data_IF_386427334858
#
_entry.id   IF_386427334858
#
_cell.length_a   1.000
_cell.length_b   1.000
_cell.length_c   1.000
_cell.angle_alpha   90.00
_cell.angle_beta   90.00
_cell.angle_gamma   90.00
#
_symmetry.space_group_name_H-M   'P 1'
#
loop_
_entity.id
_entity.type
_entity.pdbx_description
1 polymer ?
#
# COMPACT_ATOMS: atom_id res chain seq x y z
N UNK A 1 10.81 -3.35 -14.00
CA UNK A 1 10.06 -2.74 -13.28
C UNK A 1 8.77 -3.79 -12.54
N UNK A 2 8.48 -4.72 -13.70
CA UNK A 2 7.56 -5.69 -13.88
C UNK A 2 7.85 -6.61 -12.82
N UNK A 3 9.04 -7.05 -12.83
CA UNK A 3 9.88 -7.96 -12.21
C UNK A 3 10.24 -8.01 -10.63
N UNK A 4 9.79 -7.22 -10.03
CA UNK A 4 9.73 -6.55 -8.89
C UNK A 4 8.31 -6.65 -8.14
N UNK A 5 7.32 -6.58 -8.64
CA UNK A 5 5.92 -6.77 -8.01
C UNK A 5 5.42 -8.09 -8.40
N UNK A 6 6.20 -9.02 -9.71
CA UNK A 6 5.94 -10.26 -10.07
C UNK A 6 6.75 -10.81 -8.72
N UNK A 7 7.94 -10.84 -7.96
CA UNK A 7 8.46 -10.97 -6.88
C UNK A 7 7.62 -10.92 -5.58
N UNK A 8 7.03 -9.49 -5.73
CA UNK A 8 6.52 -8.94 -4.07
C UNK A 8 5.13 -10.16 -4.02
N UNK A 9 4.33 -10.65 -4.88
CA UNK A 9 2.99 -11.17 -5.56
C UNK A 9 3.31 -12.49 -5.14
N UNK A 10 4.66 -13.07 -5.75
CA UNK A 10 4.64 -14.79 -6.14
C UNK A 10 5.28 -14.95 -4.44
N UNK A 11 6.06 -13.90 -3.38
CA UNK A 11 6.50 -14.15 -2.07
C UNK A 11 5.22 -14.24 -1.00
N UNK A 12 4.34 -12.99 -1.39
CA UNK A 12 3.71 -12.68 -0.59
C UNK A 12 2.28 -14.20 -0.74
N UNK A 13 2.13 -14.66 -1.81
CA UNK A 13 0.98 -15.93 -2.58
C UNK A 13 1.51 -16.91 -1.47
N UNK A 14 2.42 -16.91 -0.67
CA UNK A 14 2.77 -18.23 0.25
C UNK A 14 2.88 -17.89 1.32
N UNK A 15 2.18 -16.88 2.03
CA UNK A 15 1.93 -16.26 3.41
C UNK A 15 0.59 -16.66 3.64
N UNK A 16 0.77 -16.77 5.10
CA UNK A 16 -0.94 -17.55 5.69
C UNK A 16 -1.78 -16.16 5.28
N UNK A 17 -1.57 -14.90 5.37
CA UNK A 17 -2.85 -14.25 5.37
C UNK A 17 -3.07 -13.57 4.14
N UNK A 18 -2.47 -14.23 3.31
CA UNK A 18 -2.80 -13.99 1.80
C UNK A 18 -4.22 -14.47 1.52
N UNK A 19 -4.48 -13.46 -0.23
CA UNK A 19 -5.60 -13.12 -0.56
C UNK A 19 -5.60 -12.68 -2.10
N UNK A 20 -6.25 -13.65 -3.13
CA UNK A 20 -6.74 -12.80 -4.30
C UNK A 20 -6.90 -11.37 -4.26
N UNK A 21 -7.90 -11.05 -3.05
CA UNK A 21 -7.99 -9.47 -2.98
C UNK A 21 -7.35 -8.66 -1.79
N UNK A 22 -5.79 -9.53 -1.82
CA UNK A 22 -5.09 -8.67 -1.34
C UNK A 22 -4.51 -7.16 -1.82
N UNK A 23 -4.74 -5.89 -1.21
CA UNK A 23 -4.18 -4.68 -1.76
C UNK A 23 -2.86 -4.35 -1.40
N UNK A 24 -2.08 -3.75 -2.25
CA UNK A 24 -0.83 -3.33 -2.23
C UNK A 24 -0.69 -1.79 -2.28
N UNK A 25 0.00 -1.09 -1.18
CA UNK A 25 0.79 0.09 -1.05
C UNK A 25 2.08 0.05 -1.93
N UNK A 26 2.16 1.22 -2.60
CA UNK A 26 3.37 1.86 -3.11
C UNK A 26 3.67 3.49 -2.43
N UNK A 27 4.05 3.68 -1.12
CA UNK A 27 4.89 4.68 -0.78
C UNK A 27 6.03 5.37 -1.43
N UNK A 28 6.29 6.51 -1.59
CA UNK A 28 7.35 7.21 -2.75
C UNK A 28 7.93 8.32 -1.56
N UNK A 29 9.24 8.64 -1.20
CA UNK A 29 10.00 9.77 -0.81
C UNK A 29 11.02 10.24 -1.37
N UNK A 30 11.11 11.07 -1.80
CA UNK A 30 12.33 11.89 -2.92
C UNK A 30 13.37 12.26 -1.74
N UNK A 31 14.48 11.53 -1.73
CA UNK A 31 15.82 11.75 -0.96
C UNK A 31 16.52 12.47 -1.62
N UNK A 32 16.34 14.38 -1.94
CA UNK A 32 17.23 14.56 -3.06
C UNK A 32 16.66 14.93 -3.96
N UNK A 33 17.55 15.25 -5.17
CA UNK A 33 17.45 15.16 -6.99
C UNK A 33 17.08 14.10 -7.27
N UNK A 34 18.04 12.95 -7.49
CA UNK A 34 18.19 11.96 -7.74
C UNK A 34 17.55 10.36 -7.59
N UNK A 35 17.29 10.94 -6.19
CA UNK A 35 17.34 9.30 -5.19
C UNK A 35 15.59 9.27 -4.77
N UNK A 36 15.22 8.05 -5.17
CA UNK A 36 13.74 8.03 -4.33
C UNK A 36 14.06 6.98 -3.26
N UNK A 37 13.26 7.46 -2.35
CA UNK A 37 13.31 6.05 -1.31
C UNK A 37 11.66 5.19 -1.97
N UNK A 38 11.42 4.09 -1.78
CA UNK A 38 10.41 3.79 -2.19
C UNK A 38 9.80 2.00 -1.36
N UNK A 39 9.07 2.30 -0.64
CA UNK A 39 8.04 1.37 0.23
C UNK A 39 6.88 0.74 -0.49
N UNK A 40 6.81 -1.10 -0.69
CA UNK A 40 6.40 -1.88 -1.25
C UNK A 40 6.03 -2.58 -0.42
N UNK A 41 4.11 -2.86 -0.43
CA UNK A 41 4.32 -3.95 0.70
C UNK A 41 2.26 -3.96 1.16
N UNK A 42 1.72 -4.83 1.39
CA UNK A 42 0.64 -5.14 1.40
C UNK A 42 -0.04 -4.18 2.45
N UNK A 43 -1.16 -3.75 1.92
CA UNK A 43 -2.19 -2.89 3.07
C UNK A 43 -3.13 -3.34 3.74
N UNK A 44 -3.71 -4.43 3.51
CA UNK A 44 -4.61 -5.61 4.24
C UNK A 44 -5.98 -5.80 2.94
N UNK A 45 -6.94 -5.69 3.81
CA UNK A 45 -8.02 -5.96 2.71
C UNK A 45 -8.80 -4.30 3.21
N UNK A 46 -8.66 -3.90 4.10
CA UNK A 46 -9.55 -2.43 4.04
C UNK A 46 -8.57 -0.90 3.67
N UNK A 47 -8.65 -0.24 2.73
CA UNK A 47 -8.06 1.21 2.39
C UNK A 47 -8.50 1.70 3.65
N UNK A 48 -7.50 2.37 4.04
CA UNK A 48 -7.99 3.64 4.76
C UNK A 48 -7.73 4.73 4.19
N UNK A 49 -8.89 5.66 3.97
CA UNK A 49 -8.70 7.06 3.06
C UNK A 49 -7.55 8.52 3.79
N UNK A 50 -6.53 7.95 2.53
CA UNK A 50 -5.14 9.06 2.78
C UNK A 50 -5.05 10.47 1.99
N UNK A 51 -5.09 11.42 2.20
CA UNK A 51 -4.80 13.10 1.61
C UNK A 51 -3.23 12.29 0.69
N UNK A 52 -2.53 11.05 0.77
CA UNK A 52 -1.13 11.11 0.14
C UNK A 52 -1.51 10.22 -0.77
N UNK A 53 -2.42 9.62 -0.86
CA UNK A 53 -3.35 8.74 -2.13
C UNK A 53 -2.93 9.20 -4.07
N UNK A 54 -1.86 8.96 -4.70
CA UNK A 54 -1.63 9.94 -5.92
C UNK A 54 -2.61 9.40 -7.17
N UNK A 55 -2.75 7.97 -6.67
CA UNK A 55 -3.54 7.16 -7.70
C UNK A 55 -3.57 5.42 -7.44
N UNK A 56 -3.40 4.51 -8.64
CA UNK A 56 -3.97 3.49 -8.02
C UNK A 56 -3.46 2.66 -9.80
N UNK A 57 -3.19 1.64 -9.64
CA UNK A 57 -3.26 0.27 -10.75
C UNK A 57 -3.69 -1.09 -10.63
N UNK A 58 -4.01 -1.76 -11.67
CA UNK A 58 -3.98 -3.03 -11.44
C UNK A 58 -3.07 -3.70 -11.99
N UNK A 59 -2.55 -5.16 -11.30
CA UNK A 59 -1.39 -5.43 -11.54
C UNK A 59 -1.50 -7.39 -11.22
N UNK A 60 -1.81 -7.98 -12.17
CA UNK A 60 -1.98 -9.43 -11.90
C UNK A 60 -3.21 -9.98 -10.74
N UNK A 61 -3.79 -9.04 -11.45
CA UNK A 61 -5.43 -9.39 -10.32
C UNK A 61 -5.54 -7.96 -9.01
N UNK A 62 -4.47 -7.71 -8.62
CA UNK A 62 -4.19 -6.87 -7.56
C UNK A 62 -4.45 -5.40 -7.65
N UNK A 63 -5.08 -5.23 -7.04
CA UNK A 63 -4.97 -3.20 -6.41
C UNK A 63 -4.06 -2.99 -5.95
N UNK A 64 -2.87 -1.63 -6.63
CA UNK A 64 -1.77 -1.58 -6.17
C UNK A 64 -2.13 0.11 -5.80
N UNK A 65 -1.82 0.74 -4.56
CA UNK A 65 -2.40 2.19 -4.58
C UNK A 65 -1.12 2.75 -4.23
N UNK A 66 -0.52 3.63 -4.88
CA UNK A 66 0.33 4.49 -5.03
C UNK A 66 0.22 5.73 -4.32
N UNK A 67 0.87 6.22 -3.41
CA UNK A 67 1.17 7.37 -2.55
C UNK A 67 2.24 8.20 -2.23
N UNK A 68 2.06 9.49 -2.05
CA UNK A 68 3.48 10.17 -1.65
C UNK A 68 3.82 11.53 -2.55
N UNK A 69 5.15 11.91 -3.08
CA UNK A 69 4.98 13.39 -4.39
C UNK A 69 5.96 13.03 -5.12
N UNK A 70 5.51 13.95 -6.08
CA UNK A 70 6.45 13.80 -7.64
C UNK A 70 6.36 12.38 -7.88
N UNK A 71 4.70 11.90 -8.32
CA UNK A 71 4.89 10.32 -8.84
C UNK A 71 4.48 10.09 -9.49
N UNK A 72 4.01 10.88 -10.68
CA UNK A 72 3.71 11.75 -11.96
C UNK A 72 4.91 11.92 -12.49
N UNK A 73 5.85 12.02 -12.64
CA UNK A 73 7.41 12.74 -12.80
C UNK A 73 8.21 11.38 -13.17
N UNK A 74 8.11 10.74 -12.05
CA UNK A 74 9.62 10.23 -12.02
C UNK A 74 9.38 7.89 -12.16
N UNK A 75 8.48 7.64 -11.73
CA UNK A 75 8.33 6.72 -11.89
C UNK A 75 6.92 6.20 -12.38
N UNK A 76 5.51 6.66 -12.67
CA UNK A 76 4.17 6.86 -12.87
C UNK A 76 4.28 7.68 -13.86
N UNK A 77 3.41 7.11 -14.96
CA UNK A 77 2.71 8.10 -15.76
C UNK A 77 1.38 8.06 -15.54
N UNK A 78 0.97 9.32 -15.02
CA UNK A 78 -0.43 9.61 -14.53
C UNK A 78 -0.99 9.48 -15.82
N UNK A 79 -2.38 9.09 -15.69
CA UNK A 79 -3.34 9.10 -17.01
C UNK A 79 -5.01 9.34 -16.24
N UNK A 80 -6.02 10.05 -17.17
CA UNK A 80 -6.98 10.50 -16.71
C UNK A 80 -7.83 9.44 -16.28
N UNK A 81 -7.81 8.19 -16.27
CA UNK A 81 -9.23 7.03 -15.87
C UNK A 81 -9.12 7.46 -14.85
N UNK A 82 -10.23 6.46 -14.11
CA UNK A 82 -10.75 6.77 -12.30
C UNK A 82 -11.36 5.52 -12.13
N UNK A 83 -10.83 5.19 -10.74
CA UNK A 83 -11.19 4.17 -10.21
C UNK A 83 -12.09 4.71 -8.78
N UNK A 84 -13.43 3.98 -8.82
CA UNK A 84 -13.99 4.02 -7.21
C UNK A 84 -12.85 3.18 -6.52
N UNK A 85 -12.50 3.79 -5.22
CA UNK A 85 -12.13 3.16 -4.39
C UNK A 85 -12.54 2.92 -2.97
N UNK A 86 -13.49 2.09 -2.20
CA UNK A 86 -14.43 2.17 -1.11
C UNK A 86 -13.21 1.83 0.02
N UNK A 87 -13.34 3.28 0.20
CA UNK A 87 -12.72 3.44 1.83
C UNK A 87 -13.30 2.81 2.49
N UNK A 88 -12.57 1.92 4.11
CA UNK A 88 -12.68 1.71 4.83
C UNK A 88 -14.08 2.57 5.39
N UNK A 89 -14.57 2.58 6.24
CA UNK A 89 -15.44 3.68 6.90
C UNK A 89 -15.61 3.20 8.57
N UNK A 90 -14.92 3.58 9.45
CA UNK A 90 -15.13 3.41 11.22
C UNK A 90 -16.36 3.56 11.32
N UNK A 91 -16.56 2.59 12.29
CA UNK A 91 -18.04 2.36 12.62
C UNK A 91 -18.51 2.84 13.84
N UNK A 92 -17.68 4.34 14.39
CA UNK A 92 -17.80 5.20 15.34
C UNK A 92 -18.63 5.77 15.60
N UNK A 93 -19.14 5.85 16.49
CA UNK A 93 -20.76 7.13 17.08
C UNK A 93 -21.83 6.32 16.98
N UNK A 94 -22.41 5.40 16.89
CA UNK A 94 -24.01 5.43 17.07
C UNK A 94 -24.36 5.41 18.75
N UNK A 95 -24.08 6.50 19.09
CA UNK A 95 -24.79 6.78 21.00
C UNK A 95 -25.87 7.60 20.74
N UNK A 96 -26.75 7.72 19.84
CA UNK A 96 -28.16 8.66 20.82
C UNK A 96 -28.77 7.79 21.72
N UNK A 97 -28.15 7.90 23.37
CA UNK A 97 -28.66 8.00 24.31
C UNK A 97 -28.36 6.30 25.62
N UNK A 98 -28.05 6.62 26.21
CA UNK A 98 -27.57 5.75 27.44
C UNK A 98 -26.28 4.92 27.23
N UNK A 99 -25.27 5.73 27.98
CA UNK A 99 -23.67 4.81 28.00
C UNK A 99 -23.10 5.34 27.31
N UNK A 100 -21.83 6.44 27.49
CA UNK A 100 -20.80 6.64 26.94
C UNK A 100 -19.64 5.08 26.52
N UNK A 101 -20.25 4.55 25.50
CA UNK A 101 -19.60 3.89 24.89
C UNK A 101 -18.76 4.24 23.50
N UNK A 102 -17.21 3.95 23.97
CA UNK A 102 -16.34 4.27 22.65
C UNK A 102 -16.20 3.03 22.25
N UNK A 103 -16.36 3.16 20.72
CA UNK A 103 -16.10 1.47 19.85
C UNK A 103 -15.14 2.12 19.02
N UNK A 104 -14.18 1.30 19.60
CA UNK A 104 -13.05 1.47 19.38
C UNK A 104 -12.60 0.58 17.89
N UNK A 105 -12.71 1.02 16.65
CA UNK A 105 -11.82 0.12 15.65
C UNK A 105 -10.53 -0.44 15.95
N UNK A 106 -10.28 -1.87 17.13
CA UNK A 106 -9.36 -2.40 16.82
C UNK A 106 -8.95 -3.19 14.97
N UNK A 107 -8.20 -2.57 14.50
CA UNK A 107 -6.96 -2.83 13.90
C UNK A 107 -6.41 -4.48 14.47
N UNK A 108 -7.33 -5.54 13.84
CA UNK A 108 -6.35 -6.94 15.08
C UNK A 108 -4.89 -7.21 14.90
N UNK A 109 -4.60 -7.07 12.82
CA UNK A 109 -3.37 -6.93 12.52
C UNK A 109 -3.03 -6.46 11.22
N UNK A 110 -2.17 -5.50 11.05
CA UNK A 110 -1.71 -4.77 9.98
C UNK A 110 -0.54 -4.93 9.48
N UNK A 111 -0.31 -6.45 10.72
CA UNK A 111 1.64 -6.79 9.79
C UNK A 111 1.81 -7.39 8.86
N UNK A 112 1.73 -6.53 7.93
CA UNK A 112 1.73 -6.96 6.37
C UNK A 112 3.40 -6.97 6.31
N UNK A 113 3.80 -8.01 4.97
CA UNK A 113 5.11 -7.71 4.73
C UNK A 113 5.34 -6.35 3.97
N UNK A 114 6.33 -5.83 4.51
CA UNK A 114 6.79 -4.90 3.10
C UNK A 114 8.14 -4.46 2.79
N UNK A 115 8.86 -4.21 1.91
CA UNK A 115 10.06 -4.43 0.86
C UNK A 115 10.09 -2.65 0.53
N UNK A 116 11.77 -2.54 1.08
CA UNK A 116 12.35 -1.19 1.26
C UNK A 116 13.39 -0.99 -0.06
N UNK A 117 13.23 -0.31 -1.01
CA UNK A 117 14.07 -0.37 -2.47
C UNK A 117 14.36 1.49 -2.50
N UNK A 118 15.91 1.49 -3.22
CA UNK A 118 15.87 2.72 -3.39
C UNK A 118 16.05 2.83 -5.18
N UNK A 119 15.28 3.94 -6.14
CA UNK A 119 15.56 4.28 -7.36
C UNK A 119 16.92 5.52 -7.35
N UNK A 120 17.86 4.67 -8.27
CA UNK A 120 18.82 5.66 -7.69
C UNK A 120 18.90 5.73 -9.53
N UNK A 121 19.52 7.04 -10.24
CA UNK A 121 20.22 6.74 -11.48
C UNK A 121 18.90 5.94 -12.81
N UNK A 122 17.60 5.73 -12.72
CA UNK A 122 17.21 4.88 -13.36
C UNK A 122 16.92 3.22 -12.95
N UNK A 123 18.18 3.53 -11.73
CA UNK A 123 18.12 1.64 -11.23
C UNK A 123 17.10 1.81 -10.24
N UNK A 124 16.55 0.45 -9.99
CA UNK A 124 15.77 0.08 -8.40
C UNK A 124 16.90 -1.13 -7.65
N UNK A 125 17.08 -0.90 -6.71
CA UNK A 125 17.89 -1.36 -5.37
C UNK A 125 17.38 -1.67 -4.53
N UNK A 126 17.46 -3.41 -4.09
CA UNK A 126 16.44 -3.56 -2.71
C UNK A 126 17.24 -3.20 -1.97
N UNK A 127 16.60 -3.03 -0.49
CA UNK A 127 17.55 -2.72 0.63
C UNK A 127 17.09 -3.52 1.79
N UNK A 128 16.04 -3.76 1.65
CA UNK A 128 16.35 -4.58 3.14
C UNK A 128 13.64 -5.05 2.62
N UNK A 129 13.41 -6.15 3.25
CA UNK A 129 12.44 -6.82 3.53
C UNK A 129 12.48 -6.82 5.14
N UNK A 130 10.85 -6.28 5.43
CA UNK A 130 10.40 -7.14 6.91
C UNK A 130 9.16 -7.51 6.78
N UNK A 131 9.41 -8.78 6.90
CA UNK A 131 8.00 -9.80 7.27
C UNK A 131 7.84 -10.16 9.01
N UNK A 132 6.67 -9.63 9.24
CA UNK A 132 5.55 -9.82 10.67
C UNK A 132 5.11 -11.27 10.50
N UNK A 133 4.50 -11.52 9.78
CA UNK A 133 3.75 -13.28 9.66
C UNK A 133 3.36 -14.24 8.56
N UNK A 134 4.52 -13.75 7.59
CA UNK A 134 4.77 -14.44 6.20
C UNK A 134 5.85 -15.75 6.70
N UNK A 135 5.52 -17.15 6.81
CA UNK A 135 6.42 -17.92 7.74
C UNK A 135 6.88 -18.87 6.46
#
# INVERSE_FOLDING_TARGET
MITVLDSIIDFEAQCDYYSPNLVYSIGLKCEGKDTINIQIGSLGYDIMKSKAHLGCFVYRGHLFVVSGRYLDKVLFYKTDERKIIEYYKSKGNIGNNQRNKIILDIIEDDSFSFWIYKYINGNMVFLNRYDTYCK
#
